data_IF_788105500441
#
_entry.id   IF_788105500441
#
_cell.length_a   1.000
_cell.length_b   1.000
_cell.length_c   1.000
_cell.angle_alpha   90.00
_cell.angle_beta   90.00
_cell.angle_gamma   90.00
#
_symmetry.space_group_name_H-M   'P 1'
#
loop_
_entity.id
_entity.type
_entity.pdbx_description
1 polymer ?
#
# COMPACT_ATOMS: atom_id res chain seq x y z
N UNK A 1 9.41 -12.05 4.66
CA UNK A 1 9.04 -11.10 4.99
C UNK A 1 9.67 -11.23 6.54
N UNK A 2 10.16 -10.74 7.62
CA UNK A 2 10.60 -10.74 8.62
C UNK A 2 9.29 -10.28 9.42
N UNK A 3 9.18 -9.15 9.46
CA UNK A 3 8.00 -8.65 10.29
C UNK A 3 7.16 -7.38 9.43
N UNK A 4 5.61 -7.84 9.81
CA UNK A 4 4.64 -6.74 9.12
C UNK A 4 3.98 -5.39 10.30
N UNK A 5 3.81 -4.79 9.99
CA UNK A 5 2.81 -3.77 10.88
C UNK A 5 1.69 -3.25 9.94
N UNK A 6 1.05 -4.14 10.42
CA UNK A 6 -0.45 -3.34 10.00
C UNK A 6 -0.98 -2.55 10.86
N UNK A 7 -1.34 -1.27 10.21
CA UNK A 7 -2.43 -0.19 10.77
C UNK A 7 -3.60 0.00 10.34
N UNK A 8 -4.79 -0.38 10.65
CA UNK A 8 -6.20 -0.32 9.79
C UNK A 8 -6.52 0.72 11.65
N UNK A 9 -7.93 1.42 11.14
CA UNK A 9 -8.54 2.39 11.61
C UNK A 9 -9.64 2.00 12.72
N UNK A 10 -9.48 0.86 12.03
CA UNK A 10 -10.94 -0.01 12.81
C UNK A 10 -10.75 -1.36 13.66
N UNK A 11 -10.60 -1.04 14.81
CA UNK A 11 -10.79 -2.35 15.74
C UNK A 11 -11.62 -3.46 15.26
N UNK A 12 -12.48 -3.23 14.78
CA UNK A 12 -13.87 -3.98 14.40
C UNK A 12 -13.55 -4.71 12.99
N UNK A 13 -12.76 -3.92 12.32
CA UNK A 13 -12.10 -5.21 11.06
C UNK A 13 -10.99 -6.06 11.23
N UNK A 14 -9.98 -5.56 12.42
CA UNK A 14 -9.48 -6.59 13.06
C UNK A 14 -10.37 -8.46 13.59
N UNK A 15 -10.87 -7.31 14.34
CA UNK A 15 -11.85 -8.53 15.34
C UNK A 15 -12.32 -9.35 14.13
N UNK A 16 -13.60 -8.64 13.35
CA UNK A 16 -13.92 -9.48 12.15
C UNK A 16 -13.58 -11.03 11.38
N UNK A 17 -12.07 -10.06 10.82
CA UNK A 17 -11.43 -10.74 10.40
C UNK A 17 -10.36 -12.06 10.95
N UNK A 18 -10.51 -11.70 11.63
CA UNK A 18 -10.05 -12.59 13.36
C UNK A 18 -10.58 -13.68 13.85
N UNK A 19 -12.02 -13.61 13.72
CA UNK A 19 -13.25 -14.39 14.73
C UNK A 19 -14.54 -14.97 13.36
N UNK A 20 -14.75 -13.96 12.47
CA UNK A 20 -15.59 -14.72 11.45
C UNK A 20 -15.05 -15.69 10.60
N UNK A 21 -15.82 -16.90 10.47
CA UNK A 21 -15.59 -18.09 9.53
C UNK A 21 -15.11 -18.22 8.25
N UNK A 22 -15.82 -16.89 7.39
CA UNK A 22 -15.37 -16.63 6.22
C UNK A 22 -14.40 -15.78 6.18
N UNK A 23 -13.90 -14.78 6.64
CA UNK A 23 -12.63 -14.17 6.48
C UNK A 23 -11.27 -14.75 7.02
N UNK A 24 -11.55 -15.68 8.31
CA UNK A 24 -10.45 -16.50 8.59
C UNK A 24 -10.08 -17.89 7.48
N UNK A 25 -11.32 -18.17 6.78
CA UNK A 25 -10.71 -19.20 5.61
C UNK A 25 -10.42 -18.27 4.52
N UNK A 26 -10.86 -17.08 4.26
CA UNK A 26 -9.80 -16.82 3.47
C UNK A 26 -8.43 -15.79 3.41
N UNK A 27 -8.40 -15.51 5.01
CA UNK A 27 -7.05 -14.71 5.61
C UNK A 27 -6.09 -16.73 5.81
N UNK A 28 -6.63 -17.46 5.99
CA UNK A 28 -6.25 -18.92 6.89
C UNK A 28 -5.79 -18.39 7.48
N UNK A 29 -6.35 -17.98 8.41
CA UNK A 29 -6.42 -18.61 10.30
C UNK A 29 -5.39 -17.18 10.70
N UNK A 30 -4.83 -16.62 9.37
CA UNK A 30 -3.32 -15.81 9.64
C UNK A 30 -3.62 -14.74 10.62
N UNK A 31 -4.76 -13.93 11.33
CA UNK A 31 -5.14 -13.21 12.51
C UNK A 31 -5.39 -13.78 13.88
N UNK A 32 -5.53 -15.13 13.96
CA UNK A 32 -5.58 -15.54 15.18
C UNK A 32 -4.18 -17.13 15.58
N UNK A 33 -3.69 -16.17 15.05
CA UNK A 33 -2.35 -16.80 15.55
C UNK A 33 -1.51 -15.98 16.72
N UNK A 34 -1.58 -16.24 18.21
CA UNK A 34 -1.38 -15.29 19.32
C UNK A 34 0.67 -15.18 19.51
N UNK A 35 1.20 -16.38 18.79
CA UNK A 35 2.30 -16.44 18.86
C UNK A 35 2.83 -15.69 17.57
N UNK A 36 2.37 -15.51 16.34
CA UNK A 36 3.01 -14.59 15.36
C UNK A 36 2.41 -13.19 15.30
N UNK A 37 1.13 -12.95 16.04
CA UNK A 37 0.10 -11.75 15.55
C UNK A 37 0.47 -10.93 17.16
N UNK A 38 0.78 -9.68 17.42
CA UNK A 38 0.53 -8.92 17.96
C UNK A 38 -0.30 -7.68 18.04
N UNK A 39 -1.34 -7.42 18.54
CA UNK A 39 -2.55 -6.34 18.51
C UNK A 39 -1.56 -5.33 19.71
N UNK A 40 -2.01 -4.29 19.14
CA UNK A 40 -1.14 -3.10 20.07
C UNK A 40 -2.17 -1.77 20.19
N UNK A 41 -3.36 -2.10 20.99
CA UNK A 41 -4.09 -1.08 21.42
C UNK A 41 -3.58 0.27 21.68
N UNK A 42 -4.07 1.82 21.17
CA UNK A 42 -2.83 2.74 21.20
C UNK A 42 -2.79 3.11 22.16
N UNK A 43 -2.07 2.74 23.61
CA UNK A 43 -0.99 3.89 24.29
C UNK A 43 0.00 3.55 23.43
N UNK A 44 0.62 4.73 23.29
CA UNK A 44 2.13 4.51 22.70
C UNK A 44 2.91 4.70 23.51
N UNK A 45 4.01 3.34 23.68
CA UNK A 45 5.13 3.31 24.32
C UNK A 45 5.78 1.97 23.14
N UNK A 46 6.47 2.53 23.15
CA UNK A 46 7.69 1.25 22.41
C UNK A 46 7.99 0.29 23.06
N UNK A 47 7.00 -0.81 23.44
CA UNK A 47 7.23 -2.02 23.86
C UNK A 47 8.64 -3.06 23.33
N UNK A 48 9.53 -3.26 23.71
CA UNK A 48 10.19 -4.39 23.29
C UNK A 48 10.02 -5.13 22.52
N UNK A 49 11.14 -5.14 21.34
CA UNK A 49 11.03 -5.92 19.68
C UNK A 49 11.15 -7.94 20.58
N UNK A 50 10.15 -8.58 20.12
CA UNK A 50 10.78 -10.08 21.00
C UNK A 50 10.84 -10.85 19.38
N UNK A 51 11.50 -11.77 19.48
CA UNK A 51 11.38 -13.02 18.01
C UNK A 51 10.37 -14.03 18.68
N UNK A 52 9.69 -14.62 17.47
CA UNK A 52 9.01 -16.23 18.10
C UNK A 52 9.28 -16.46 17.12
N UNK A 53 8.82 -18.01 17.72
CA UNK A 53 9.43 -19.35 17.44
C UNK A 53 8.50 -20.00 16.47
N UNK A 54 8.05 -20.72 15.64
CA UNK A 54 6.80 -21.63 15.54
C UNK A 54 7.10 -23.27 15.54
N UNK A 55 6.56 -24.48 16.23
CA UNK A 55 6.42 -25.49 16.01
C UNK A 55 6.13 -26.29 14.78
N UNK A 56 5.83 -26.89 13.92
CA UNK A 56 5.97 -27.31 12.78
C UNK A 56 5.13 -28.97 12.74
N UNK A 57 3.76 -28.89 13.08
CA UNK A 57 2.54 -30.33 12.81
C UNK A 57 2.96 -30.96 11.87
N UNK A 58 3.44 -30.85 10.82
CA UNK A 58 3.42 -31.61 10.01
C UNK A 58 4.90 -32.19 9.01
N UNK A 59 5.80 -32.57 9.24
CA UNK A 59 7.01 -33.01 9.14
C UNK A 59 8.19 -33.64 10.61
N UNK A 60 7.02 -35.10 10.76
CA UNK A 60 8.10 -36.06 12.20
C UNK A 60 9.57 -35.65 11.80
N UNK A 61 10.49 -35.55 10.85
CA UNK A 61 11.87 -35.74 10.99
C UNK A 61 12.17 -34.46 10.25
N UNK A 62 12.73 -33.44 10.42
CA UNK A 62 13.78 -32.62 10.38
C UNK A 62 13.38 -30.98 11.07
N UNK A 63 13.86 -30.89 12.74
CA UNK A 63 13.84 -30.19 13.22
C UNK A 63 14.23 -28.34 12.33
N UNK A 64 13.55 -27.96 11.85
CA UNK A 64 14.53 -26.54 11.49
C UNK A 64 13.44 -25.58 11.69
N UNK A 65 13.56 -24.68 12.16
CA UNK A 65 12.47 -23.16 12.92
C UNK A 65 12.53 -22.32 11.21
N UNK A 66 11.31 -22.85 10.63
CA UNK A 66 11.34 -21.48 9.51
C UNK A 66 10.75 -20.56 10.06
N UNK A 67 11.70 -19.25 9.54
CA UNK A 67 11.58 -17.78 10.42
C UNK A 67 9.99 -17.43 9.42
N UNK A 68 9.37 -17.39 10.41
CA UNK A 68 7.82 -16.83 10.19
C UNK A 68 7.28 -15.43 10.74
N UNK A 69 6.86 -14.49 9.95
CA UNK A 69 7.04 -13.30 9.98
C UNK A 69 6.17 -12.80 10.97
N UNK A 70 6.38 -11.82 11.81
CA UNK A 70 5.68 -11.32 13.13
C UNK A 70 4.74 -10.32 12.84
N UNK A 71 3.71 -10.32 12.71
CA UNK A 71 2.47 -9.29 12.35
C UNK A 71 2.29 -7.74 13.79
N UNK A 72 2.28 -7.26 13.51
CA UNK A 72 2.00 -5.69 14.34
C UNK A 72 0.87 -5.11 14.14
N UNK A 73 -0.48 -5.04 14.88
CA UNK A 73 -1.58 -4.41 14.37
C UNK A 73 -1.82 -3.45 15.64
N UNK A 74 -2.30 -2.27 14.62
CA UNK A 74 -2.12 -0.70 15.30
C UNK A 74 -3.32 -0.05 14.54
N UNK A 75 -4.48 0.23 16.03
CA UNK A 75 -5.69 0.40 15.58
C UNK A 75 -5.60 2.26 16.03
N UNK A 76 -5.57 2.55 14.50
CA UNK A 76 -4.72 4.15 14.47
C UNK A 76 -5.18 4.95 12.96
N UNK A 77 -5.78 6.19 12.72
CA UNK A 77 -5.63 7.16 12.19
C UNK A 77 -4.36 7.00 10.91
N UNK A 78 -4.29 6.74 10.05
CA UNK A 78 -2.88 6.48 9.09
C UNK A 78 -1.94 7.85 9.40
N UNK A 79 -2.69 9.03 8.93
CA UNK A 79 -1.79 10.31 9.53
C UNK A 79 -0.81 10.48 10.37
N UNK A 80 -1.55 10.09 11.32
CA UNK A 80 -0.93 9.91 13.38
C UNK A 80 -0.26 9.08 13.17
N UNK A 81 -0.79 7.68 12.63
CA UNK A 81 0.56 6.62 12.48
C UNK A 81 1.78 6.71 12.21
N UNK A 82 1.99 7.04 11.13
CA UNK A 82 2.72 7.91 10.13
C UNK A 82 3.55 8.86 10.67
N UNK A 83 3.29 9.50 11.66
CA UNK A 83 4.05 10.56 12.08
C UNK A 83 4.51 10.26 13.68
N UNK A 84 4.29 8.65 14.28
CA UNK A 84 4.11 8.46 15.42
C UNK A 84 5.47 7.18 15.48
N UNK A 85 4.96 7.01 14.55
CA UNK A 85 6.01 5.20 14.23
C UNK A 85 7.30 5.58 14.35
N UNK A 86 8.23 4.85 14.86
CA UNK A 86 9.94 4.85 15.05
C UNK A 86 10.12 3.69 13.87
N UNK A 87 11.30 3.81 13.02
CA UNK A 87 11.55 2.82 12.00
C UNK A 87 11.67 3.36 10.63
N UNK A 88 11.75 2.34 9.67
CA UNK A 88 11.84 2.49 8.79
C UNK A 88 11.60 1.03 8.27
N UNK A 89 10.79 1.16 6.93
CA UNK A 89 10.05 0.21 6.19
C UNK A 89 10.83 0.09 4.80
N UNK A 90 11.24 -1.61 4.29
CA UNK A 90 11.41 -1.80 3.14
C UNK A 90 10.49 -1.89 2.05
N UNK A 91 9.14 -2.69 2.48
CA UNK A 91 7.80 -2.53 1.86
C UNK A 91 6.73 -1.74 2.35
N UNK A 92 5.85 -0.18 2.48
CA UNK A 92 4.90 -0.02 2.85
C UNK A 92 4.30 -0.11 1.35
N UNK A 93 2.24 -0.66 1.76
CA UNK A 93 1.02 -0.53 1.20
C UNK A 93 0.02 0.21 1.62
N UNK A 94 0.03 0.99 0.79
CA UNK A 94 -1.10 1.94 1.20
C UNK A 94 -3.27 1.35 0.35
N UNK A 95 -3.48 1.28 0.90
CA UNK A 95 -4.83 0.73 0.29
C UNK A 95 -6.04 1.17 1.32
N UNK A 96 -6.17 2.50 0.91
CA UNK A 96 -6.84 3.22 0.95
C UNK A 96 -8.50 3.37 0.25
N UNK A 97 -9.67 3.90 1.05
CA UNK A 97 -10.71 4.24 0.28
C UNK A 97 -10.42 5.33 -0.45
N UNK A 98 -11.22 5.56 -1.60
CA UNK A 98 -11.06 6.62 -2.51
C UNK A 98 -11.50 8.28 -1.34
N UNK A 99 -10.18 9.31 -2.47
CA UNK A 99 -10.76 10.59 -1.34
C UNK A 99 -12.06 11.06 -1.70
N UNK A 100 -12.89 10.56 -0.95
CA UNK A 100 -14.23 11.40 -1.33
C UNK A 100 -15.54 11.75 -0.16
N UNK A 101 -14.05 12.32 0.41
CA UNK A 101 -14.66 13.12 1.93
C UNK A 101 -13.16 14.06 2.29
N UNK A 102 -13.73 15.18 2.85
CA UNK A 102 -11.79 15.61 3.62
C UNK A 102 -11.21 15.24 4.34
N UNK A 103 -11.82 14.29 5.27
CA UNK A 103 -10.39 13.32 6.18
C UNK A 103 -10.28 12.47 5.37
N UNK A 104 -10.64 11.90 3.69
CA UNK A 104 -9.84 10.79 3.04
C UNK A 104 -8.78 11.84 2.65
N UNK A 105 -8.96 13.03 1.95
CA UNK A 105 -8.55 13.90 1.21
C UNK A 105 -6.79 14.21 1.62
N UNK A 106 -6.71 14.32 3.46
CA UNK A 106 -5.81 14.86 4.18
C UNK A 106 -4.39 13.25 4.17
N UNK A 107 -5.15 12.22 3.82
CA UNK A 107 -4.37 10.91 3.31
C UNK A 107 -3.73 10.65 1.58
N UNK A 108 -4.25 11.89 0.95
CA UNK A 108 -3.44 11.84 -0.56
C UNK A 108 -2.30 13.44 -0.26
N UNK A 109 -2.35 14.25 0.84
CA UNK A 109 -1.96 15.34 0.55
C UNK A 109 -0.04 15.05 0.58
N UNK A 110 0.13 15.79 0.26
CA UNK A 110 1.98 16.06 0.31
C UNK A 110 2.94 15.70 1.33
N UNK A 111 2.41 16.39 1.95
CA UNK A 111 2.73 16.17 3.80
C UNK A 111 2.56 14.69 4.30
N UNK A 112 1.25 13.81 4.23
CA UNK A 112 1.48 12.92 3.73
C UNK A 112 2.35 11.93 3.81
N UNK A 113 2.50 12.13 2.16
CA UNK A 113 3.82 11.61 1.11
C UNK A 113 5.01 12.09 1.84
N UNK A 114 5.64 12.85 2.24
CA UNK A 114 6.87 13.41 2.93
C UNK A 114 7.05 12.37 4.09
N UNK A 115 5.82 12.51 4.98
CA UNK A 115 6.32 11.44 6.12
C UNK A 115 6.15 10.28 5.83
N UNK A 116 5.20 9.65 4.39
CA UNK A 116 5.84 7.81 4.05
C UNK A 116 7.31 7.83 3.21
N UNK A 117 7.63 8.75 2.79
CA UNK A 117 9.19 8.71 2.12
C UNK A 117 10.08 8.83 3.22
N UNK A 118 9.73 9.54 4.62
CA UNK A 118 10.84 9.35 5.83
C UNK A 118 10.57 8.27 7.07
N UNK A 119 9.85 7.23 6.05
CA UNK A 119 9.83 5.91 6.60
C UNK A 119 10.23 4.86 5.48
N UNK A 120 10.35 5.17 4.36
CA UNK A 120 10.92 4.37 3.59
C UNK A 120 12.13 3.56 3.87
N UNK A 121 13.22 2.78 3.50
CA UNK A 121 14.34 2.11 4.22
C UNK A 121 14.78 2.57 2.65
N UNK A 122 16.12 2.29 2.64
CA UNK A 122 17.32 2.86 1.65
C UNK A 122 16.79 2.26 0.37
N UNK A 123 16.36 1.06 0.51
CA UNK A 123 16.16 0.55 -0.59
C UNK A 123 14.11 0.23 -1.08
N UNK A 124 13.85 0.76 -0.31
CA UNK A 124 12.06 0.40 0.28
C UNK A 124 11.47 1.01 -0.89
N UNK A 125 10.34 0.48 -1.59
CA UNK A 125 9.35 1.14 -2.21
C UNK A 125 8.44 1.13 -1.53
N UNK A 126 7.21 1.84 -2.16
CA UNK A 126 5.90 1.55 -1.54
C UNK A 126 4.67 1.58 -3.01
N UNK A 127 3.92 0.66 -2.37
CA UNK A 127 2.68 0.86 -3.96
C UNK A 127 1.01 1.07 -3.28
N UNK A 128 0.33 2.41 -3.66
CA UNK A 128 -0.67 2.93 -3.56
C UNK A 128 -2.09 2.53 -4.50
N UNK A 129 -2.86 2.06 -4.19
CA UNK A 129 -4.14 2.17 -4.99
C UNK A 129 -4.53 3.71 -5.31
N UNK A 130 -5.18 3.59 -6.04
CA UNK A 130 -4.89 5.11 -6.82
C UNK A 130 -6.15 5.61 -7.85
N UNK A 131 -7.12 4.79 -7.55
CA UNK A 131 -8.77 4.59 -8.34
C UNK A 131 -8.28 4.82 -10.20
N UNK A 132 -9.45 4.84 -10.77
CA UNK A 132 -9.44 4.45 -11.64
C UNK A 132 -8.42 5.76 -12.95
N UNK A 133 -7.52 5.59 -13.29
CA UNK A 133 -6.91 6.14 -14.22
C UNK A 133 -7.82 6.41 -15.72
N UNK A 134 -8.84 5.78 -15.93
CA UNK A 134 -9.98 6.25 -16.68
C UNK A 134 -10.99 7.07 -16.22
N UNK A 135 -11.78 6.47 -15.43
CA UNK A 135 -13.07 7.06 -15.11
C UNK A 135 -12.49 8.12 -13.83
N UNK A 136 -11.56 7.96 -12.92
CA UNK A 136 -11.54 9.04 -12.23
C UNK A 136 -9.75 9.76 -12.42
N UNK A 137 -9.25 9.67 -13.31
CA UNK A 137 -7.88 10.01 -14.49
C UNK A 137 -7.66 11.76 -13.54
N UNK A 138 -8.23 12.84 -13.26
CA UNK A 138 -7.68 13.84 -12.24
C UNK A 138 -7.12 13.22 -11.51
N UNK A 139 -8.16 12.59 -10.60
CA UNK A 139 -7.74 11.72 -9.41
C UNK A 139 -5.79 10.94 -9.19
N UNK A 140 -6.43 10.11 -10.06
CA UNK A 140 -5.22 9.22 -10.41
C UNK A 140 -3.67 9.85 -10.79
N UNK A 141 -4.14 11.15 -11.18
CA UNK A 141 -2.86 11.68 -11.72
C UNK A 141 -2.42 12.70 -10.86
N UNK A 142 -3.30 13.20 -10.01
CA UNK A 142 -3.09 14.09 -8.71
C UNK A 142 -2.64 13.58 -8.14
N UNK A 143 -2.69 12.25 -7.45
CA UNK A 143 -1.98 11.32 -6.92
C UNK A 143 -0.30 11.37 -7.20
N UNK A 144 -0.44 10.64 -8.50
CA UNK A 144 0.68 10.83 -9.17
C UNK A 144 1.94 11.97 -8.75
N UNK A 145 1.49 13.04 -9.49
CA UNK A 145 1.71 14.64 -9.02
C UNK A 145 2.63 14.80 -8.02
N UNK A 146 1.99 14.36 -6.74
CA UNK A 146 1.36 15.13 -5.57
C UNK A 146 2.78 14.16 -4.94
N UNK A 147 2.41 12.43 -5.15
CA UNK A 147 3.71 11.80 -4.59
C UNK A 147 5.33 12.75 -5.13
N UNK A 148 5.29 12.92 -6.63
CA UNK A 148 6.55 13.31 -7.29
C UNK A 148 6.99 14.45 -6.32
N UNK A 149 6.02 15.63 -5.91
CA UNK A 149 6.27 16.85 -5.70
C UNK A 149 6.53 16.73 -3.78
N UNK A 150 6.32 15.44 -3.05
CA UNK A 150 6.61 14.92 -1.77
C UNK A 150 8.50 14.46 -1.94
N UNK A 151 9.50 14.32 -3.30
CA UNK A 151 10.33 13.96 -3.46
C UNK A 151 10.30 11.87 -3.68
N UNK A 152 9.20 11.65 -4.32
CA UNK A 152 9.05 10.38 -4.42
C UNK A 152 9.43 9.98 -6.49
N UNK A 153 9.94 9.18 -6.34
CA UNK A 153 10.04 8.95 -8.12
C UNK A 153 9.10 7.62 -8.29
N UNK A 154 8.25 8.00 -9.03
CA UNK A 154 7.11 7.03 -9.28
C UNK A 154 6.51 6.50 -10.50
N UNK A 155 5.52 5.21 -10.76
CA UNK A 155 5.72 4.84 -11.81
C UNK A 155 4.16 4.40 -11.77
N UNK A 156 3.28 4.53 -12.67
CA UNK A 156 2.03 4.32 -12.67
C UNK A 156 1.77 2.63 -13.13
N UNK A 157 0.83 1.91 -12.65
CA UNK A 157 -0.06 0.94 -12.59
C UNK A 157 -1.19 0.61 -13.57
N UNK A 158 -2.13 0.30 -14.02
CA UNK A 158 -3.08 -0.26 -14.97
C UNK A 158 -3.56 -1.33 -14.73
N UNK A 159 -4.77 -1.86 -14.22
CA UNK A 159 -4.96 -3.42 -14.46
C UNK A 159 -6.63 -3.19 -14.67
N UNK A 160 -7.51 -4.28 -15.35
CA UNK A 160 -8.63 -4.34 -15.13
C UNK A 160 -9.68 -5.43 -13.82
N UNK A 161 -10.28 -5.06 -13.19
CA UNK A 161 -10.46 -5.51 -12.26
C UNK A 161 -12.47 -5.42 -12.61
N UNK A 162 -12.68 -7.05 -12.36
CA UNK A 162 -14.06 -7.00 -13.36
C UNK A 162 -15.45 -6.64 -12.60
N UNK A 163 -14.83 -6.24 -11.34
CA UNK A 163 -16.45 -5.61 -10.62
C UNK A 163 -16.50 -4.13 -10.60
N UNK A 164 -14.83 -3.36 -11.31
CA UNK A 164 -15.03 -2.15 -10.75
C UNK A 164 -14.04 -1.15 -12.05
N UNK A 165 -14.05 -2.08 -12.98
CA UNK A 165 -13.06 -1.33 -14.30
C UNK A 165 -12.01 -1.81 -14.35
N UNK A 166 -11.46 0.01 -15.28
CA UNK A 166 -9.72 -0.26 -14.57
C UNK A 166 -9.51 0.62 -13.83
N UNK A 167 -8.80 0.19 -13.45
CA UNK A 167 -8.05 0.50 -11.87
C UNK A 167 -6.48 0.87 -11.74
N UNK A 168 -6.08 1.36 -11.00
CA UNK A 168 -4.86 2.53 -11.26
C UNK A 168 -4.33 1.95 -9.63
N UNK A 169 -3.07 1.69 -10.28
CA UNK A 169 -1.62 1.66 -8.94
C UNK A 169 -0.25 2.77 -9.35
N UNK A 170 0.20 3.44 -8.24
CA UNK A 170 1.78 4.18 -8.16
C UNK A 170 2.57 3.29 -7.59
N UNK A 171 3.37 3.21 -8.16
CA UNK A 171 4.61 2.05 -7.37
C UNK A 171 5.46 3.27 -6.73
N UNK A 172 5.94 4.19 -6.01
CA UNK A 172 7.12 4.81 -5.29
C UNK A 172 7.89 4.25 -4.95
N UNK A 173 9.39 5.38 -5.12
CA UNK A 173 10.65 5.18 -4.11
C UNK A 173 11.18 6.20 -3.78
N UNK A 174 11.88 6.52 -3.16
CA UNK A 174 12.75 7.70 -2.37
C UNK A 174 13.77 8.10 -3.92
N UNK A 175 13.28 9.42 -4.12
CA UNK A 175 13.80 10.18 -6.07
C UNK A 175 15.24 10.05 -5.77
N UNK A 176 15.71 10.41 -4.71
CA UNK A 176 17.09 9.94 -4.52
C UNK A 176 17.79 8.93 -4.46
N UNK A 177 17.22 7.75 -4.45
CA UNK A 177 18.00 6.61 -4.74
C UNK A 177 17.03 5.99 -6.77
N UNK A 178 16.16 6.60 -6.63
CA UNK A 178 15.08 5.40 -7.56
C UNK A 178 15.16 6.91 -8.96
N UNK A 179 14.81 6.54 -9.78
CA UNK A 179 14.36 6.83 -11.04
C UNK A 179 12.72 6.30 -11.74
N UNK A 180 12.33 6.78 -13.05
CA UNK A 180 10.89 5.96 -12.89
C UNK A 180 11.15 5.30 -14.18
N UNK A 181 12.40 5.52 -14.56
CA UNK A 181 13.50 4.51 -15.49
C UNK A 181 13.83 3.05 -14.85
N UNK A 182 14.67 3.91 -14.10
CA UNK A 182 14.86 2.45 -12.94
C UNK A 182 13.98 1.23 -12.35
N UNK A 183 12.71 1.45 -11.83
CA UNK A 183 11.81 0.84 -11.58
C UNK A 183 10.99 0.43 -12.53
N UNK A 184 11.07 1.05 -13.65
CA UNK A 184 9.81 0.31 -14.37
C UNK A 184 10.87 -0.91 -15.08
N UNK A 185 12.46 -0.61 -15.34
CA UNK A 185 13.34 -1.77 -16.01
C UNK A 185 13.33 -3.37 -15.27
N UNK A 186 12.95 -2.73 -13.44
CA UNK A 186 13.25 -3.59 -12.67
C UNK A 186 11.98 -4.77 -12.34
N UNK A 187 10.71 -4.03 -12.30
CA UNK A 187 9.40 -4.71 -12.95
C UNK A 187 9.43 -5.34 -14.56
N UNK A 188 9.83 -4.70 -15.49
CA UNK A 188 10.01 -5.72 -16.65
C UNK A 188 10.95 -6.87 -16.63
N UNK A 189 12.01 -6.27 -15.70
CA UNK A 189 12.90 -7.81 -15.02
C UNK A 189 12.12 -9.20 -14.64
N UNK A 190 11.33 -8.73 -14.11
CA UNK A 190 10.55 -9.75 -13.58
C UNK A 190 10.14 -10.88 -14.40
N UNK A 191 11.24 -12.35 -14.12
CA UNK A 191 10.87 -13.60 -14.97
C UNK A 191 9.79 -14.62 -14.24
N UNK A 192 10.09 -14.40 -13.38
CA UNK A 192 8.95 -15.65 -12.34
C UNK A 192 8.42 -14.99 -11.06
N UNK A 193 7.63 -14.93 -10.55
CA UNK A 193 6.60 -14.70 -9.10
C UNK A 193 7.17 -15.75 -8.27
N UNK A 194 7.70 -15.62 -6.73
CA UNK A 194 8.09 -16.44 -5.97
C UNK A 194 7.09 -17.40 -5.33
N UNK A 195 5.95 -16.79 -5.38
CA UNK A 195 4.38 -17.81 -5.05
C UNK A 195 3.67 -18.15 -5.86
N UNK A 196 3.07 -18.83 -6.08
CA UNK A 196 1.71 -19.16 -6.58
C UNK A 196 0.79 -17.99 -6.65
N UNK A 197 0.50 -17.59 -7.80
CA UNK A 197 -0.73 -16.75 -7.91
C UNK A 197 -1.46 -16.94 -9.19
N UNK A 198 -3.02 -16.58 -8.19
CA UNK A 198 -4.06 -17.45 -9.39
C UNK A 198 -4.48 -15.89 -10.91
N UNK A 199 -3.54 -15.15 -10.61
CA UNK A 199 -4.11 -13.76 -11.49
C UNK A 199 -2.54 -13.10 -11.95
N UNK A 200 -1.61 -12.95 -11.14
CA UNK A 200 -0.72 -11.67 -11.53
C UNK A 200 0.66 -13.11 -12.28
N UNK A 201 0.85 -12.81 -13.47
CA UNK A 201 1.80 -13.30 -13.84
C UNK A 201 3.19 -12.02 -14.26
N UNK A 202 4.03 -12.55 -14.44
CA UNK A 202 4.97 -12.14 -15.29
C UNK A 202 5.02 -10.99 -16.75
N UNK A 203 4.27 -11.69 -17.51
CA UNK A 203 3.78 -10.83 -18.35
C UNK A 203 3.01 -9.96 -18.40
N UNK A 204 2.10 -10.11 -17.22
CA UNK A 204 0.94 -9.38 -16.74
C UNK A 204 1.60 -7.81 -16.11
N UNK A 205 2.51 -8.33 -15.73
CA UNK A 205 3.39 -7.10 -14.78
C UNK A 205 3.97 -5.90 -15.80
N UNK A 206 4.25 -6.71 -16.80
CA UNK A 206 4.75 -5.74 -18.27
C UNK A 206 3.64 -5.24 -18.75
N UNK A 207 2.21 -5.65 -19.14
CA UNK A 207 1.07 -5.11 -19.96
C UNK A 207 1.11 -3.72 -19.08
N UNK A 208 0.76 -4.65 -17.27
CA UNK A 208 0.34 -3.43 -16.41
C UNK A 208 0.91 -1.77 -16.37
N UNK A 209 2.20 -1.87 -16.97
CA UNK A 209 3.31 -0.63 -17.23
C UNK A 209 2.54 0.13 -18.44
N UNK A 210 1.67 -0.25 -19.39
CA UNK A 210 1.38 0.48 -20.89
C UNK A 210 0.16 0.99 -20.32
N UNK A 211 0.51 2.40 -20.66
CA UNK A 211 -0.89 3.67 -20.87
C UNK A 211 -1.25 3.92 -22.41
N UNK A 212 -2.36 4.14 -22.80
CA UNK A 212 -2.39 4.88 -24.12
C UNK A 212 -1.60 6.21 -24.13
N UNK A 213 -0.86 6.54 -25.21
CA UNK A 213 -0.72 7.77 -25.23
C UNK A 213 -1.62 9.13 -25.15
N UNK A 214 -0.41 10.26 -24.13
CA UNK A 214 -1.32 11.21 -23.66
C UNK A 214 -2.39 10.70 -22.27
N UNK A 215 -2.68 9.72 -21.75
CA UNK A 215 -3.15 9.24 -20.31
C UNK A 215 -2.60 9.65 -19.24
N UNK A 216 -1.34 10.06 -19.33
CA UNK A 216 -0.27 10.33 -18.39
C UNK A 216 0.15 12.01 -18.36
N UNK A 217 -0.26 12.83 -19.26
CA UNK A 217 -0.36 13.85 -19.20
C UNK A 217 -1.00 14.49 -17.90
N UNK A 218 -0.31 15.02 -16.85
CA UNK A 218 -0.43 15.86 -15.61
C UNK A 218 -0.33 17.25 -15.66
N UNK A 219 0.24 17.95 -16.47
CA UNK A 219 0.13 19.55 -17.01
C UNK A 219 -0.99 20.17 -16.02
N UNK A 220 -2.07 19.68 -16.44
CA UNK A 220 -3.02 20.82 -15.85
C UNK A 220 -3.11 20.09 -14.61
N UNK A 221 -2.70 19.22 -14.24
CA UNK A 221 -3.20 18.60 -12.56
C UNK A 221 -2.45 19.40 -11.33
N UNK A 222 -3.21 19.46 -10.56
CA UNK A 222 -2.68 20.40 -9.29
C UNK A 222 -2.32 19.24 -8.53
N UNK A 223 -0.92 19.32 -7.49
CA UNK A 223 -0.55 18.74 -6.64
C UNK A 223 -1.52 19.29 -5.14
N UNK A 224 -1.77 17.87 -4.78
CA UNK A 224 -3.00 17.83 -3.58
C UNK A 224 -2.17 18.48 -2.00
N UNK A 225 -2.32 19.49 -1.30
CA UNK A 225 -2.00 19.67 -0.12
C UNK A 225 -3.10 20.02 0.99
N UNK A 226 -2.61 19.64 2.34
CA UNK A 226 -3.61 20.31 3.46
C UNK A 226 -4.70 21.30 3.23
N UNK A 227 -4.05 22.11 2.45
CA UNK A 227 -4.73 23.33 2.37
C UNK A 227 -5.27 23.72 1.17
N UNK A 228 -5.43 22.86 0.55
CA UNK A 228 -6.22 23.07 -1.04
C UNK A 228 -7.45 21.88 -0.67
N UNK A 229 -6.78 20.94 -0.28
CA UNK A 229 -7.91 19.58 -0.80
C UNK A 229 -8.59 19.35 -2.26
N UNK A 230 -7.47 19.62 -3.12
CA UNK A 230 -7.54 19.69 -4.50
C UNK A 230 -8.31 18.62 -5.23
N UNK A 231 -7.39 17.24 -4.49
CA UNK A 231 -8.13 15.70 -4.90
C UNK A 231 -9.68 15.75 -4.76
N UNK A 232 -10.15 15.91 -3.76
CA UNK A 232 -11.54 15.88 -3.23
C UNK A 232 -12.47 16.33 -4.36
N UNK A 233 -12.02 18.11 -4.81
CA UNK A 233 -12.75 18.31 -6.00
C UNK A 233 -12.78 17.63 -7.07
N UNK A 234 -11.31 16.60 -7.39
CA UNK A 234 -11.01 15.87 -8.79
C UNK A 234 -12.44 14.85 -8.86
N UNK A 235 -11.86 14.63 -7.59
CA UNK A 235 -13.02 13.07 -7.19
C UNK A 235 -14.69 13.52 -7.39
N UNK A 236 -14.74 14.57 -7.06
CA UNK A 236 -16.80 15.13 -7.13
C UNK A 236 -16.93 14.87 -8.44
N UNK A 237 -16.03 15.91 -9.52
CA UNK A 237 -16.07 15.87 -11.29
C UNK A 237 -15.99 14.68 -11.80
N UNK A 238 -15.12 13.53 -11.35
CA UNK A 238 -15.64 12.72 -12.20
C UNK A 238 -16.68 11.82 -11.62
N UNK A 239 -17.34 11.84 -10.49
CA UNK A 239 -18.50 11.09 -10.15
C UNK A 239 -19.88 11.91 -10.27
N UNK A 240 -19.96 13.21 -11.17
CA UNK A 240 -21.08 13.79 -11.49
C UNK A 240 -20.89 13.74 -12.81
N UNK A 241 -20.00 13.50 -13.56
CA UNK A 241 -20.18 13.60 -15.28
C UNK A 241 -20.40 11.72 -15.83
N UNK A 242 -20.60 10.92 -14.87
CA UNK A 242 -21.30 10.03 -15.02
C UNK A 242 -22.86 9.79 -15.53
#
# INVERSE_FOLDING_TARGET
VRRVTLCDLDPQMTQLAAENPFFRGLNRDALNDNERVKVVEAAVSPGKSYTVFSKNDKYLWRGGYDSVATVHVVNMDAARFVERISGMYDVIIVDFPDPNAPDLAKLYSKTFYEHLRKKLSRDGLMIQQSTSPYHAREVFLSIGKTMRDAGLSTVPLKDNVPSFGEWGWWIAGRAENYSPGRIKKALRGIKNIAVETRYLTAPLIRANLVFPRDALNDDDIRVNTLGNSVIYHYYLNAWQNE
#
